data_IF_047229855204
#
_entry.id   IF_047229855204
#
_cell.length_a   1.000
_cell.length_b   1.000
_cell.length_c   1.000
_cell.angle_alpha   90.00
_cell.angle_beta   90.00
_cell.angle_gamma   90.00
#
_symmetry.space_group_name_H-M   'P 1'
#
loop_
_entity.id
_entity.type
_entity.pdbx_description
1 polymer ?
#
# COMPACT_ATOMS: atom_id res chain seq x y z
N UNK A 1 2.14 21.56 20.33
CA UNK A 1 2.82 21.80 18.60
C UNK A 1 1.75 21.52 17.81
N UNK A 2 1.91 22.31 16.98
CA UNK A 2 1.46 22.48 15.49
C UNK A 2 1.62 21.98 14.89
N UNK A 3 1.11 20.00 14.18
CA UNK A 3 2.13 19.37 13.06
C UNK A 3 1.34 20.81 11.94
N UNK A 4 2.39 21.12 11.10
CA UNK A 4 1.76 21.53 9.77
C UNK A 4 2.22 20.45 8.91
N UNK A 5 1.33 20.00 8.38
CA UNK A 5 0.94 19.00 7.27
C UNK A 5 1.16 19.73 5.81
N UNK A 6 2.54 19.47 5.65
CA UNK A 6 2.62 20.52 3.85
C UNK A 6 1.49 19.25 3.36
N UNK A 7 0.84 19.44 2.61
CA UNK A 7 -0.68 19.01 1.56
C UNK A 7 0.25 18.12 0.73
N UNK A 8 0.55 17.15 0.60
CA UNK A 8 1.14 16.06 -0.29
C UNK A 8 0.65 16.37 -1.61
N UNK A 9 2.06 16.75 -2.75
CA UNK A 9 1.68 16.94 -4.22
C UNK A 9 0.60 15.11 -4.83
N UNK A 10 0.02 15.96 -5.52
CA UNK A 10 -0.98 14.93 -5.93
C UNK A 10 -0.67 14.72 -7.68
N UNK A 11 -0.21 13.61 -7.94
CA UNK A 11 0.24 13.38 -9.70
C UNK A 11 -0.93 12.78 -10.32
N UNK A 12 -1.31 12.92 -10.99
CA UNK A 12 -2.03 11.85 -11.84
C UNK A 12 -1.52 10.70 -12.69
N UNK A 13 -1.38 9.80 -12.90
CA UNK A 13 -0.74 8.74 -13.55
C UNK A 13 -0.53 9.09 -14.77
N UNK A 14 -1.17 9.54 -15.35
CA UNK A 14 -0.83 10.24 -16.60
C UNK A 14 -0.25 11.22 -17.23
N UNK A 15 0.19 11.88 -16.05
CA UNK A 15 1.40 13.60 -15.87
C UNK A 15 2.51 12.66 -14.84
N UNK A 16 3.03 11.43 -14.86
CA UNK A 16 4.09 10.99 -14.04
C UNK A 16 5.43 11.50 -15.09
N UNK A 17 5.24 10.76 -16.29
CA UNK A 17 6.47 11.20 -16.80
C UNK A 17 6.76 12.57 -16.80
N UNK A 18 6.18 13.75 -16.33
CA UNK A 18 6.70 15.16 -16.09
C UNK A 18 7.08 15.70 -15.12
N UNK A 19 7.52 14.42 -14.00
CA UNK A 19 7.34 14.32 -12.48
C UNK A 19 8.87 13.92 -12.76
N UNK A 20 9.98 14.49 -12.02
CA UNK A 20 11.05 14.14 -11.20
C UNK A 20 11.21 13.67 -10.18
N UNK A 21 10.99 12.23 -10.07
CA UNK A 21 11.00 11.57 -9.36
C UNK A 21 11.73 11.67 -7.60
N UNK A 22 13.32 12.07 -8.04
CA UNK A 22 14.18 12.14 -6.97
C UNK A 22 13.40 13.40 -6.22
N UNK A 23 12.95 14.42 -6.61
CA UNK A 23 12.25 15.53 -5.79
C UNK A 23 11.58 15.36 -4.74
N UNK A 24 11.18 14.04 -4.73
CA UNK A 24 10.09 13.47 -3.54
C UNK A 24 10.84 12.53 -2.22
N UNK A 25 10.76 12.92 -1.54
CA UNK A 25 11.29 12.05 0.03
C UNK A 25 10.66 10.72 0.22
N UNK A 26 8.65 10.99 -0.05
CA UNK A 26 8.26 9.48 -0.29
C UNK A 26 7.21 9.43 -1.21
N UNK A 27 6.60 8.21 -1.54
CA UNK A 27 5.95 8.00 -2.71
C UNK A 27 5.01 6.91 -2.37
N UNK A 28 3.57 7.71 -2.34
CA UNK A 28 2.30 7.00 -1.81
C UNK A 28 1.33 6.85 -3.34
N UNK A 29 1.30 5.52 -3.52
CA UNK A 29 0.13 4.98 -4.90
C UNK A 29 -0.98 4.55 -4.49
N UNK A 30 -1.91 4.96 -4.51
CA UNK A 30 -3.08 5.35 -3.81
C UNK A 30 -4.20 3.77 -4.57
N UNK A 31 -4.86 4.18 -3.79
CA UNK A 31 -6.30 3.20 -4.36
C UNK A 31 -6.85 3.32 -5.73
N UNK A 32 -7.44 2.64 -6.34
CA UNK A 32 -8.72 3.06 -7.59
C UNK A 32 -10.05 2.50 -7.49
N UNK A 33 -11.11 3.48 -7.60
CA UNK A 33 -12.29 2.78 -8.21
C UNK A 33 -12.55 2.02 -9.56
N UNK A 34 -11.96 1.63 -10.27
CA UNK A 34 -11.92 0.91 -11.26
C UNK A 34 -11.93 -0.65 -10.96
N UNK A 35 -12.99 -1.10 -11.44
CA UNK A 35 -13.47 -2.18 -11.37
C UNK A 35 -12.89 -3.31 -12.63
N UNK A 36 -11.78 -2.44 -13.65
CA UNK A 36 -11.30 -3.04 -14.51
C UNK A 36 -10.47 -4.46 -13.83
N UNK A 37 -9.91 -5.29 -14.65
CA UNK A 37 -8.85 -6.79 -14.64
C UNK A 37 -7.76 -5.86 -14.54
N UNK A 38 -6.66 -6.08 -13.52
CA UNK A 38 -5.42 -5.91 -13.30
C UNK A 38 -4.62 -5.79 -14.46
N UNK A 39 -4.94 -7.03 -14.78
CA UNK A 39 -4.01 -7.27 -16.67
C UNK A 39 -4.39 -6.70 -17.80
N UNK A 40 -5.64 -5.65 -17.88
CA UNK A 40 -6.25 -5.63 -18.73
C UNK A 40 -6.19 -3.42 -18.49
N UNK A 41 -5.61 -3.55 -17.02
CA UNK A 41 -4.76 -1.86 -17.17
C UNK A 41 -3.38 -1.97 -16.74
N UNK A 42 -2.54 -2.49 -16.92
CA UNK A 42 -1.07 -2.90 -16.78
C UNK A 42 -0.37 -1.78 -17.75
N UNK A 43 -1.40 -1.84 -18.86
CA UNK A 43 -0.78 -1.14 -20.69
C UNK A 43 -1.19 0.19 -19.61
N UNK A 44 -2.11 0.36 -19.20
CA UNK A 44 -2.46 2.05 -19.03
C UNK A 44 -1.36 2.35 -17.54
N UNK A 45 -0.86 1.64 -16.54
CA UNK A 45 0.28 1.35 -15.51
C UNK A 45 1.26 1.62 -15.67
N UNK A 46 1.98 1.58 -17.01
CA UNK A 46 3.59 1.71 -17.66
C UNK A 46 4.58 2.37 -16.40
N UNK A 47 3.71 3.84 -16.34
CA UNK A 47 4.27 4.65 -16.20
C UNK A 47 4.94 4.37 -14.30
N UNK A 48 3.30 4.16 -13.82
CA UNK A 48 3.49 3.98 -12.24
C UNK A 48 4.64 2.81 -12.19
N UNK A 49 4.24 1.60 -12.86
CA UNK A 49 5.40 0.37 -13.01
C UNK A 49 6.87 0.48 -12.75
N UNK A 50 7.13 1.62 -13.48
CA UNK A 50 8.48 2.21 -14.01
C UNK A 50 9.04 3.07 -12.98
N UNK A 51 8.02 3.81 -12.21
CA UNK A 51 8.27 4.16 -10.70
C UNK A 51 8.47 3.30 -9.83
N UNK A 52 7.66 2.64 -9.99
CA UNK A 52 7.59 1.47 -8.59
C UNK A 52 8.84 0.44 -8.73
N UNK A 53 9.93 0.48 -9.88
CA UNK A 53 11.12 -0.37 -10.12
C UNK A 53 12.29 0.71 -10.33
N UNK A 54 12.07 1.94 -10.29
CA UNK A 54 13.14 2.65 -10.01
C UNK A 54 13.41 3.99 -9.00
N UNK A 55 12.47 4.27 -8.55
CA UNK A 55 12.72 4.80 -7.19
C UNK A 55 12.92 4.10 -5.99
N UNK A 56 14.06 4.93 -5.54
CA UNK A 56 14.92 4.23 -4.74
C UNK A 56 14.10 4.73 -3.22
N UNK A 57 13.83 5.60 -2.97
CA UNK A 57 12.92 6.16 -2.14
C UNK A 57 11.78 5.38 -1.58
N UNK A 58 11.48 5.58 -0.18
CA UNK A 58 10.45 4.83 0.83
C UNK A 58 8.83 5.20 -0.34
N UNK A 59 8.35 3.98 -0.37
CA UNK A 59 7.31 4.05 -1.51
C UNK A 59 5.84 3.38 -0.60
N UNK A 60 4.64 3.83 -0.54
CA UNK A 60 4.14 3.00 0.15
C UNK A 60 2.43 2.81 -1.01
N UNK A 61 2.31 1.37 -0.90
CA UNK A 61 0.94 1.11 -1.88
C UNK A 61 0.23 0.94 -1.48
N UNK A 62 -1.24 1.54 -1.50
CA UNK A 62 -2.53 1.69 -1.04
C UNK A 62 -3.79 0.56 -1.79
N UNK A 63 -4.41 -0.25 -1.53
CA UNK A 63 -5.05 -1.14 -2.11
C UNK A 63 -4.71 -1.49 -3.33
N UNK A 64 -5.51 -0.53 -4.53
CA UNK A 64 -4.38 -0.92 -5.81
C UNK A 64 -3.05 -1.12 -6.14
N UNK A 65 -2.23 0.33 -5.67
CA UNK A 65 -1.26 0.30 -5.36
C UNK A 65 -0.26 -0.78 -4.80
N UNK A 66 -0.79 -1.66 -3.88
CA UNK A 66 -0.13 -2.36 -3.12
C UNK A 66 -0.45 -3.88 -4.34
N UNK A 67 -1.65 -3.82 -4.97
CA UNK A 67 -1.38 -4.91 -6.28
C UNK A 67 -0.64 -4.66 -7.03
N UNK A 68 -0.45 -3.48 -7.58
CA UNK A 68 0.12 -2.87 -8.56
C UNK A 68 2.02 -2.87 -8.56
N UNK A 69 1.91 -2.88 -7.06
CA UNK A 69 3.52 -3.06 -6.77
C UNK A 69 3.65 -4.77 -6.72
N UNK A 70 3.06 -5.76 -6.37
CA UNK A 70 2.96 -7.09 -6.37
C UNK A 70 3.11 -7.25 -7.97
N UNK A 71 2.63 -6.46 -8.61
CA UNK A 71 2.50 -7.42 -10.52
C UNK A 71 3.70 -7.00 -10.89
N UNK A 72 4.46 -5.82 -10.64
CA UNK A 72 5.24 -5.36 -10.64
C UNK A 72 6.97 -6.01 -10.53
N UNK A 73 6.49 -6.76 -9.52
CA UNK A 73 7.54 -7.82 -9.30
C UNK A 73 6.98 -9.42 -9.43
N UNK A 74 6.22 -9.31 -10.23
CA UNK A 74 5.68 -10.86 -11.11
C UNK A 74 4.96 -11.40 -10.07
N UNK A 75 4.50 -10.80 -9.04
CA UNK A 75 3.27 -11.53 -8.22
C UNK A 75 1.85 -11.44 -8.84
N UNK A 76 0.94 -12.17 -8.33
CA UNK A 76 -0.48 -12.54 -9.19
C UNK A 76 -1.58 -11.94 -7.80
N UNK A 77 -2.54 -11.53 -8.75
CA UNK A 77 -3.90 -11.10 -7.88
C UNK A 77 -4.70 -11.59 -8.36
N UNK A 78 -5.59 -11.88 -7.63
CA UNK A 78 -6.88 -13.05 -7.83
C UNK A 78 -8.02 -12.15 -7.54
N UNK A 79 -9.13 -12.47 -8.01
CA UNK A 79 -10.72 -11.60 -7.90
C UNK A 79 -10.96 -12.95 -6.73
N UNK A 80 -11.70 -11.79 -5.63
CA UNK A 80 -12.41 -12.33 -4.80
C UNK A 80 -13.82 -12.56 -5.09
N UNK A 81 -14.96 -13.89 -4.82
CA UNK A 81 -16.20 -13.56 -5.20
C UNK A 81 -17.26 -12.62 -4.98
N UNK A 82 -16.58 -12.37 -3.31
CA UNK A 82 -17.32 -11.08 -2.67
C UNK A 82 -17.13 -10.01 -2.44
N UNK A 83 -16.59 -8.64 -2.88
CA UNK A 83 -15.83 -7.93 -2.28
C UNK A 83 -15.51 -7.87 -0.51
N UNK A 84 -14.41 -7.26 0.27
CA UNK A 84 -14.30 -7.14 1.45
C UNK A 84 -15.06 -5.99 1.96
N UNK A 85 -15.48 -5.67 2.43
CA UNK A 85 -16.07 -4.00 2.79
C UNK A 85 -16.29 -3.52 4.55
N UNK A 86 -15.75 -2.71 4.44
CA UNK A 86 -16.01 -2.16 5.84
C UNK A 86 -14.63 -2.31 6.50
N UNK A 87 -15.18 -2.32 8.21
CA UNK A 87 -13.94 -2.63 9.34
C UNK A 87 -13.56 -4.12 9.43
N UNK A 88 -12.43 -4.43 9.23
CA UNK A 88 -12.84 -5.96 9.63
C UNK A 88 -10.87 -6.01 10.46
N UNK A 89 -10.74 -6.78 11.03
CA UNK A 89 -9.51 -7.38 11.39
C UNK A 89 -8.59 -8.24 10.90
N UNK A 90 -7.09 -7.81 10.73
CA UNK A 90 -5.67 -8.20 10.47
C UNK A 90 -4.99 -8.89 11.18
N UNK A 91 -4.16 -9.51 11.03
CA UNK A 91 -3.36 -10.21 11.72
C UNK A 91 -2.38 -10.09 10.80
N UNK A 92 -1.50 -9.38 12.22
CA UNK A 92 0.10 -8.87 11.50
C UNK A 92 1.07 -9.94 12.25
N UNK A 93 1.53 -10.64 11.14
CA UNK A 93 2.01 -12.24 11.46
C UNK A 93 3.76 -11.79 11.30
N UNK A 94 4.44 -10.61 11.30
CA UNK A 94 5.58 -10.37 11.55
C UNK A 94 5.89 -8.91 12.26
N UNK A 95 6.70 -8.85 12.87
CA UNK A 95 6.70 -7.73 13.23
C UNK A 95 7.40 -6.48 12.62
N UNK A 96 7.18 -5.29 12.06
CA UNK A 96 8.08 -4.74 11.24
C UNK A 96 7.17 -2.83 11.82
N UNK A 97 8.45 -2.19 11.60
CA UNK A 97 8.46 -0.71 11.47
C UNK A 97 6.71 -0.04 11.38
N UNK A 98 6.21 -0.85 10.69
CA UNK A 98 5.40 -0.37 10.01
C UNK A 98 3.93 -0.26 10.86
N UNK A 99 3.95 -1.47 11.89
CA UNK A 99 3.27 -1.90 12.85
C UNK A 99 3.50 -1.36 14.02
N UNK A 100 4.36 -0.57 13.99
CA UNK A 100 5.11 -0.12 15.80
C UNK A 100 3.88 0.72 16.61
N UNK A 101 4.22 -0.01 17.70
CA UNK A 101 2.80 0.38 19.19
C UNK A 101 1.56 -0.01 18.49
N UNK A 102 1.13 -0.77 17.54
CA UNK A 102 -0.01 -1.62 17.25
C UNK A 102 -0.07 -2.89 17.82
N UNK A 103 -1.13 -3.87 18.18
CA UNK A 103 -1.35 -4.92 18.36
C UNK A 103 -1.08 -5.95 17.42
N UNK A 104 -1.05 -6.88 17.75
CA UNK A 104 -1.16 -8.27 16.88
C UNK A 104 -2.17 -8.71 16.00
N UNK A 105 -3.25 -8.14 16.23
CA UNK A 105 -4.49 -8.10 15.77
C UNK A 105 -5.31 -6.41 15.41
N UNK A 106 -5.31 -6.00 14.12
CA UNK A 106 -5.07 -4.47 13.79
C UNK A 106 -6.63 -4.55 12.95
N UNK A 107 -6.99 -3.65 13.47
CA UNK A 107 -8.63 -3.27 12.96
C UNK A 107 -8.79 -1.81 11.70
N UNK A 108 -8.66 -2.29 10.70
CA UNK A 108 -8.42 -1.44 9.28
C UNK A 108 -9.52 -1.76 8.31
N UNK A 109 -10.05 -0.48 7.38
CA UNK A 109 -10.87 -0.49 6.45
C UNK A 109 -10.68 -1.06 5.26
N UNK A 110 -11.20 -2.42 4.79
CA UNK A 110 -11.58 -2.92 3.72
C UNK A 110 -12.29 -2.22 2.68
N UNK A 111 -11.68 -2.29 1.39
CA UNK A 111 -12.62 -1.69 0.50
C UNK A 111 -11.75 -2.31 -1.05
N UNK A 112 -12.15 -3.57 -1.41
CA UNK A 112 -11.94 -4.16 -2.30
C UNK A 112 -12.51 -5.44 -2.96
N UNK A 113 -12.41 -6.15 -4.07
CA UNK A 113 -12.78 -7.17 -4.62
C UNK A 113 -11.65 -8.13 -5.18
N UNK A 114 -10.24 -7.58 -5.10
CA UNK A 114 -8.81 -8.52 -5.33
C UNK A 114 -8.32 -8.48 -4.32
N UNK A 115 -7.68 -9.40 -4.80
CA UNK A 115 -6.29 -9.62 -3.12
C UNK A 115 -4.89 -9.96 -3.97
N UNK A 116 -3.85 -9.86 -3.16
CA UNK A 116 -2.70 -10.42 -3.20
C UNK A 116 -2.62 -12.08 -2.96
N UNK A 117 -2.36 -13.62 -3.47
CA UNK A 117 -2.37 -14.23 -3.25
C UNK A 117 -1.17 -14.60 -2.03
N UNK A 118 0.11 -14.14 -3.05
CA UNK A 118 1.11 -14.40 -1.76
C UNK A 118 2.12 -13.52 -2.54
N UNK A 119 2.74 -13.17 -1.61
CA UNK A 119 4.34 -12.10 -1.82
C UNK A 119 5.23 -12.71 -2.81
N UNK A 120 5.24 -11.46 -3.79
CA UNK A 120 6.23 -11.90 -4.72
C UNK A 120 7.31 -12.26 -4.89
N UNK A 121 8.66 -12.38 -5.17
CA UNK A 121 9.90 -12.46 -4.96
C UNK A 121 10.75 -11.40 -4.59
N UNK A 122 11.39 -11.54 -3.45
CA UNK A 122 11.75 -10.24 -2.81
C UNK A 122 11.08 -9.46 -1.87
N UNK A 123 9.87 -10.13 -1.59
CA UNK A 123 9.20 -9.21 -0.44
C UNK A 123 8.68 -9.95 0.78
N UNK A 124 8.32 -9.94 1.94
CA UNK A 124 8.11 -10.73 3.18
C UNK A 124 6.43 -10.23 2.96
N UNK A 125 5.89 -11.46 3.46
CA UNK A 125 4.35 -10.99 3.70
C UNK A 125 4.34 -10.65 5.17
N UNK A 126 3.72 -9.41 5.98
CA UNK A 126 3.84 -8.79 7.16
C UNK A 126 2.71 -9.09 8.12
N UNK A 127 1.48 -8.93 7.07
CA UNK A 127 -0.26 -9.33 7.74
C UNK A 127 -1.25 -10.05 6.82
N UNK A 128 -1.88 -10.62 7.44
CA UNK A 128 -2.49 -11.36 6.56
C UNK A 128 -4.53 -11.34 7.19
N UNK A 129 -5.40 -11.86 6.59
CA UNK A 129 -6.68 -12.04 6.53
C UNK A 129 -7.17 -14.17 6.12
N UNK A 130 -7.86 -14.88 6.64
CA UNK A 130 -8.59 -15.26 5.85
C UNK A 130 -9.11 -15.47 4.13
N UNK A 131 -8.94 -14.12 4.06
CA UNK A 131 -9.54 -13.64 2.79
C UNK A 131 -8.80 -13.06 1.84
N UNK A 132 -7.27 -12.89 2.50
CA UNK A 132 -6.15 -12.33 1.93
C UNK A 132 -5.39 -12.91 2.58
N UNK A 133 -4.03 -13.20 1.87
CA UNK A 133 -3.38 -13.91 1.73
C UNK A 133 -1.79 -13.05 1.90
N UNK A 134 -1.96 -11.67 1.29
CA UNK A 134 -1.09 -10.93 1.72
C UNK A 134 -1.77 -9.31 2.09
N UNK A 135 -2.07 -9.14 3.19
CA UNK A 135 -2.43 -7.83 3.66
C UNK A 135 -1.74 -6.69 3.87
N UNK A 136 -0.46 -6.83 4.17
CA UNK A 136 0.80 -6.02 3.56
C UNK A 136 1.76 -6.75 3.78
N UNK A 137 2.97 -6.10 2.78
CA UNK A 137 3.87 -7.22 2.36
C UNK A 137 5.00 -5.61 2.44
N UNK A 138 6.35 -6.21 2.53
CA UNK A 138 7.68 -5.40 2.26
C UNK A 138 9.04 -5.95 1.41
N UNK A 139 9.38 -4.83 0.67
CA UNK A 139 10.69 -5.40 -0.44
C UNK A 139 11.59 -5.81 0.60
N UNK A 140 12.18 -7.13 0.70
CA UNK A 140 13.68 -7.11 1.78
C UNK A 140 14.56 -6.20 1.85
N UNK A 141 15.06 -5.58 0.42
CA UNK A 141 15.93 -4.50 0.48
C UNK A 141 15.84 -3.31 0.72
N UNK A 142 14.20 -2.83 -0.12
CA UNK A 142 13.89 -1.26 -0.14
C UNK A 142 12.79 -1.12 0.93
N UNK A 143 12.84 0.32 0.97
CA UNK A 143 11.49 0.71 1.43
C UNK A 143 10.46 0.85 0.67
N UNK A 144 9.79 -0.14 0.41
CA UNK A 144 8.48 -0.67 -0.72
C UNK A 144 7.75 -0.97 0.44
N UNK A 145 6.38 -0.87 0.76
CA UNK A 145 5.79 -1.33 1.38
C UNK A 145 4.35 -1.69 0.36
N UNK A 146 3.32 -2.23 1.12
CA UNK A 146 1.71 -1.83 0.39
C UNK A 146 1.24 -3.09 1.37
N UNK A 147 -0.24 -2.32 1.14
CA UNK A 147 -1.11 -2.67 2.17
C UNK A 147 -2.61 -2.56 1.48
N UNK A 148 -3.10 -4.21 1.55
CA UNK A 148 -4.12 -4.50 0.57
C UNK A 148 -5.50 -3.28 1.06
N UNK A 149 -5.66 -2.95 2.62
CA UNK A 149 -6.34 -2.25 3.12
C UNK A 149 -6.11 -1.19 3.03
N UNK A 150 -7.22 -0.01 3.67
CA UNK A 150 -7.09 1.81 3.41
C UNK A 150 -7.06 2.10 5.05
N UNK A 151 -5.88 2.14 5.18
CA UNK A 151 -5.45 2.78 6.33
C UNK A 151 -5.46 4.54 6.43
N UNK A 152 -6.15 4.75 5.25
CA UNK A 152 -6.40 6.04 5.27
C UNK A 152 -7.99 6.63 5.48
N UNK A 153 -8.59 5.45 5.58
CA UNK A 153 -10.30 5.56 6.13
C UNK A 153 -10.13 5.17 7.66
N UNK A 154 -9.27 5.42 8.40
CA UNK A 154 -9.51 5.32 10.11
C UNK A 154 -10.45 6.10 10.15
N UNK A 155 -10.98 6.03 11.52
CA UNK A 155 -11.86 6.84 12.54
C UNK A 155 -11.44 6.93 14.16
N UNK A 156 -11.96 7.80 14.43
CA UNK A 156 -11.56 7.53 16.06
C UNK A 156 -11.98 6.65 16.81
N UNK A 157 -12.71 5.76 16.93
CA UNK A 157 -13.53 4.23 17.29
C UNK A 157 -12.25 3.18 16.54
N UNK A 158 -11.71 3.17 15.54
CA UNK A 158 -10.33 2.48 14.68
C UNK A 158 -9.59 3.33 13.91
N UNK A 159 -8.60 3.47 15.15
CA UNK A 159 -7.27 4.43 15.08
C UNK A 159 -6.13 4.22 14.14
N UNK A 160 -6.38 2.66 14.06
CA UNK A 160 -4.81 1.71 13.55
C UNK A 160 -4.40 2.12 12.13
N UNK A 161 -5.04 2.89 11.50
CA UNK A 161 -4.81 2.96 10.08
C UNK A 161 -4.19 4.43 10.04
N UNK A 162 -4.48 5.05 10.87
CA UNK A 162 -3.63 6.58 11.04
C UNK A 162 -1.93 5.87 11.87
N UNK A 163 -1.96 5.26 12.76
CA UNK A 163 -1.09 4.76 13.42
C UNK A 163 0.01 4.37 12.25
N UNK A 164 -0.17 3.32 11.09
CA UNK A 164 0.61 2.92 9.94
C UNK A 164 0.38 3.88 8.97
N UNK A 165 -0.29 4.93 8.87
CA UNK A 165 0.59 6.28 8.23
C UNK A 165 1.46 7.02 8.99
N UNK A 166 1.09 7.25 10.15
CA UNK A 166 2.39 7.90 11.16
C UNK A 166 3.65 7.50 11.00
N UNK A 167 3.76 5.81 11.38
CA UNK A 167 4.85 5.05 11.16
C UNK A 167 5.61 5.29 9.96
N UNK A 168 4.84 4.54 8.73
CA UNK A 168 5.41 5.13 7.58
C UNK A 168 6.02 6.03 6.95
N UNK A 169 5.07 7.30 7.28
CA UNK A 169 6.18 8.97 7.47
C UNK A 169 7.18 9.18 8.18
N UNK A 170 7.60 8.43 9.23
CA UNK A 170 8.33 8.29 10.34
C UNK A 170 9.59 6.93 9.28
N UNK A 171 9.56 5.84 9.16
CA UNK A 171 9.89 5.64 7.96
C UNK A 171 10.85 6.45 6.78
N UNK A 172 10.36 6.91 6.19
CA UNK A 172 10.53 8.17 5.02
C UNK A 172 11.53 9.33 5.42
N UNK A 173 11.63 9.04 6.63
CA UNK A 173 12.58 10.29 7.36
C UNK A 173 11.69 11.62 7.56
N UNK A 174 10.49 11.41 7.30
CA UNK A 174 9.88 13.16 7.75
C UNK A 174 9.40 13.16 8.83
N UNK A 175 9.52 13.93 9.18
CA UNK A 175 9.80 14.56 11.13
C UNK A 175 8.71 15.10 11.45
#
# INVERSE_FOLDING_TARGET
SWITFEMPDTVPSTRLDSVEMKDYDAVILSGTDSTRGLPEVLPEHECEVRVIRSYEGPMLGICFGHQLINMAYGGRVLALRRPHLGFDYVEVVERDPLFEGLPPLIKVYEAHGRVVEKAPPGFMNLAKTQRCGVEAMRHNDRLIYGVQFHPERYCDEYPDGRRILENFLKISGWK
#
